data_IF_678249527140
#
_entry.id   IF_678249527140
#
_cell.length_a   1.000
_cell.length_b   1.000
_cell.length_c   1.000
_cell.angle_alpha   90.00
_cell.angle_beta   90.00
_cell.angle_gamma   90.00
#
_symmetry.space_group_name_H-M   'P 1'
#
loop_
_entity.id
_entity.type
_entity.pdbx_description
1 polymer ?
#
# COMPACT_ATOMS: atom_id res chain seq x y z
N UNK A 1 52.01 4.69 -0.75
CA UNK A 1 50.85 4.21 -0.37
C UNK A 1 50.03 4.98 -0.40
N UNK A 2 48.87 4.77 -1.34
CA UNK A 2 47.75 6.00 -1.27
C UNK A 2 46.57 5.26 -0.60
N UNK A 3 46.47 5.66 0.82
CA UNK A 3 45.22 5.14 1.41
C UNK A 3 43.67 5.71 0.41
N UNK A 4 43.02 4.84 0.11
CA UNK A 4 41.59 5.51 -0.15
C UNK A 4 40.88 5.56 0.75
N UNK A 5 40.16 6.88 0.64
CA UNK A 5 39.57 7.35 1.93
C UNK A 5 38.11 6.11 2.34
N UNK A 6 38.22 5.52 3.28
CA UNK A 6 37.06 5.09 3.78
C UNK A 6 36.01 5.96 3.77
N UNK A 7 34.74 6.32 3.10
CA UNK A 7 34.12 6.88 3.29
C UNK A 7 32.82 6.19 4.12
N UNK A 8 32.26 7.07 5.01
CA UNK A 8 31.93 6.39 5.96
C UNK A 8 30.49 6.22 5.70
N UNK A 9 29.91 5.50 5.10
CA UNK A 9 28.81 5.24 4.69
C UNK A 9 27.65 4.59 6.29
N UNK A 10 26.85 5.40 6.19
CA UNK A 10 25.40 5.28 7.39
C UNK A 10 24.55 3.80 7.02
N UNK A 11 24.48 2.63 7.70
CA UNK A 11 23.78 1.70 7.33
C UNK A 11 22.50 2.13 8.11
N UNK A 12 21.19 1.23 7.75
CA UNK A 12 20.12 1.11 7.63
C UNK A 12 19.20 -0.48 8.63
N UNK A 13 19.23 -0.04 9.42
CA UNK A 13 18.82 -1.14 10.21
C UNK A 13 17.26 -1.73 9.90
N UNK A 14 17.01 -2.48 8.90
CA UNK A 14 16.15 -3.16 7.51
C UNK A 14 15.17 -3.77 9.21
N UNK A 15 15.70 -4.20 9.63
CA UNK A 15 14.26 -5.05 10.64
C UNK A 15 13.68 -3.24 11.72
N UNK A 16 13.69 -3.04 11.94
CA UNK A 16 13.31 -1.98 12.31
C UNK A 16 12.94 -0.65 12.03
N UNK A 17 13.14 -1.25 10.31
CA UNK A 17 12.94 0.66 9.33
C UNK A 17 11.73 0.17 8.30
N UNK A 18 10.49 1.22 8.05
CA UNK A 18 9.65 1.13 7.27
C UNK A 18 9.66 2.29 6.56
N UNK A 19 8.99 2.26 5.45
CA UNK A 19 8.74 3.03 5.02
C UNK A 19 7.49 3.63 4.49
N UNK A 20 6.29 4.52 4.94
CA UNK A 20 5.07 4.39 4.27
C UNK A 20 4.78 5.52 2.89
N UNK A 21 4.69 5.00 2.18
CA UNK A 21 4.36 5.69 1.01
C UNK A 21 2.73 5.69 0.66
N UNK A 22 2.45 7.12 0.78
CA UNK A 22 1.19 7.35 0.48
C UNK A 22 0.31 8.08 -0.73
N UNK A 23 -0.26 7.77 -1.77
CA UNK A 23 -0.52 7.51 -2.70
C UNK A 23 -1.79 8.33 -2.71
N UNK A 24 -2.39 9.48 -2.86
CA UNK A 24 -3.40 10.29 -2.83
C UNK A 24 -4.19 10.56 -4.09
N UNK A 25 -5.67 10.28 -4.36
CA UNK A 25 -5.89 10.24 -5.71
C UNK A 25 -7.43 10.81 -5.16
N UNK A 26 -8.05 11.63 -6.72
CA UNK A 26 -9.60 12.25 -7.11
C UNK A 26 -10.39 11.53 -7.87
N UNK A 27 -11.25 11.22 -7.32
CA UNK A 27 -12.50 10.76 -8.38
C UNK A 27 -13.64 11.52 -8.44
N UNK A 28 -13.50 12.11 -9.51
CA UNK A 28 -14.19 13.33 -10.02
C UNK A 28 -15.71 12.81 -9.92
N UNK A 29 -16.52 11.87 -8.98
CA UNK A 29 -17.76 11.79 -9.04
C UNK A 29 -17.93 11.36 -7.68
N UNK A 30 -18.92 12.53 -6.82
CA UNK A 30 -18.50 12.16 -5.34
C UNK A 30 -20.21 11.35 -5.32
N UNK A 31 -21.22 11.30 -6.46
CA UNK A 31 -22.45 10.11 -6.18
C UNK A 31 -21.80 8.68 -6.59
N UNK A 32 -20.81 8.56 -6.77
CA UNK A 32 -20.56 7.15 -6.90
C UNK A 32 -19.49 6.02 -5.79
N UNK A 33 -19.91 6.68 -4.41
CA UNK A 33 -19.38 6.24 -3.07
C UNK A 33 -19.79 4.60 -3.04
N UNK A 34 -20.99 4.82 -2.90
CA UNK A 34 -21.86 3.54 -2.96
C UNK A 34 -21.21 2.49 -3.98
N UNK A 35 -21.18 2.43 -4.77
CA UNK A 35 -20.84 1.72 -6.11
C UNK A 35 -19.49 1.23 -6.35
N UNK A 36 -18.24 2.45 -5.84
CA UNK A 36 -16.59 2.22 -5.36
C UNK A 36 -16.33 0.93 -4.26
N UNK A 37 -17.52 1.23 -3.18
CA UNK A 37 -17.52 0.49 -1.82
C UNK A 37 -17.49 -1.03 -1.95
N UNK A 38 -18.84 -1.17 -3.36
CA UNK A 38 -19.33 -2.31 -3.65
C UNK A 38 -17.76 -2.72 -4.52
N UNK A 39 -17.67 -2.42 -5.44
CA UNK A 39 -16.49 -2.70 -6.49
C UNK A 39 -15.27 -3.18 -5.63
N UNK A 40 -14.86 -2.02 -4.61
CA UNK A 40 -13.37 -2.32 -3.74
C UNK A 40 -13.81 -4.08 -3.05
N UNK A 41 -15.50 -3.93 -2.66
CA UNK A 41 -15.64 -5.54 -1.37
C UNK A 41 -15.74 -6.58 -2.67
N UNK A 42 -16.26 -6.32 -3.54
CA UNK A 42 -16.41 -7.32 -5.05
C UNK A 42 -14.94 -8.38 -5.03
N UNK A 43 -13.87 -7.36 -4.81
CA UNK A 43 -12.70 -7.75 -5.53
C UNK A 43 -12.38 -8.60 -4.46
N UNK A 44 -11.95 -10.33 -5.16
CA UNK A 44 -11.28 -11.14 -4.89
C UNK A 44 -10.19 -12.21 -5.01
N UNK A 45 -8.93 -12.55 -4.39
CA UNK A 45 -8.14 -13.55 -5.44
C UNK A 45 -8.86 -14.84 -5.53
N UNK A 46 -8.42 -15.50 -6.77
CA UNK A 46 -9.05 -16.88 -6.93
C UNK A 46 -7.98 -17.68 -6.73
N UNK A 47 -7.60 -18.36 -5.74
CA UNK A 47 -6.01 -19.20 -5.93
C UNK A 47 -6.70 -20.90 -5.58
N UNK A 48 -5.97 -21.76 -5.82
CA UNK A 48 -5.67 -23.05 -5.95
C UNK A 48 -7.41 -23.73 -4.82
N UNK A 49 -6.96 -22.52 -3.48
CA UNK A 49 -8.27 -23.26 -2.50
C UNK A 49 -9.62 -22.15 -2.45
N UNK A 50 -9.51 -21.54 -3.75
CA UNK A 50 -10.73 -20.62 -3.24
C UNK A 50 -10.44 -19.68 -3.98
N UNK A 51 -12.05 -19.04 -3.69
CA UNK A 51 -11.89 -17.38 -3.95
C UNK A 51 -11.82 -16.61 -2.42
N UNK A 52 -11.18 -15.80 -2.11
CA UNK A 52 -11.29 -15.20 -1.55
C UNK A 52 -11.09 -13.68 -1.20
N UNK A 53 -11.93 -13.08 -0.69
CA UNK A 53 -11.92 -11.43 -0.87
C UNK A 53 -10.77 -10.54 -0.56
N UNK A 54 -9.83 -9.85 -1.52
CA UNK A 54 -9.06 -9.33 -1.56
C UNK A 54 -8.82 -8.39 -0.30
N UNK A 55 -10.13 -7.38 0.01
CA UNK A 55 -10.03 -6.64 1.17
C UNK A 55 -10.36 -6.86 2.09
N UNK A 56 -10.00 -6.53 3.42
CA UNK A 56 -10.32 -6.96 4.57
C UNK A 56 -10.84 -5.53 5.42
N UNK A 57 -11.96 -4.90 5.43
CA UNK A 57 -12.45 -3.68 6.21
C UNK A 57 -12.45 -3.65 7.25
N UNK A 58 -11.89 -2.43 7.50
CA UNK A 58 -11.31 -2.05 8.94
C UNK A 58 -12.35 -1.57 10.13
N UNK A 59 -12.86 -1.59 10.98
CA UNK A 59 -13.58 -0.77 11.81
C UNK A 59 -12.85 0.54 12.11
N UNK A 60 -13.53 1.12 12.42
CA UNK A 60 -12.71 2.90 12.42
C UNK A 60 -12.22 2.87 13.89
N UNK A 61 -12.49 1.77 15.25
CA UNK A 61 -11.54 1.30 16.37
C UNK A 61 -10.58 1.02 16.11
N UNK A 62 -9.97 0.33 15.27
CA UNK A 62 -8.66 -0.68 14.67
C UNK A 62 -8.21 0.24 13.80
N UNK A 63 -8.38 1.58 13.68
CA UNK A 63 -7.76 2.61 12.90
C UNK A 63 -7.01 3.50 14.00
N UNK A 64 -5.25 2.98 14.19
CA UNK A 64 -4.36 3.83 15.26
C UNK A 64 -3.93 5.37 14.03
N UNK A 65 -4.66 5.92 13.87
CA UNK A 65 -4.88 7.14 13.02
C UNK A 65 -5.82 8.33 13.22
N UNK A 66 -5.37 9.31 12.68
CA UNK A 66 -6.17 10.44 12.66
C UNK A 66 -7.33 10.41 11.83
N UNK A 67 -7.65 9.34 10.81
CA UNK A 67 -8.71 8.56 9.83
C UNK A 67 -10.03 8.35 10.24
N UNK A 68 -10.01 7.81 11.66
CA UNK A 68 -11.31 8.39 12.40
C UNK A 68 -11.68 9.59 12.92
N UNK A 69 -10.77 10.43 12.83
CA UNK A 69 -11.16 12.09 13.83
C UNK A 69 -11.92 12.38 11.97
N UNK A 70 -11.20 11.85 10.98
CA UNK A 70 -11.58 13.16 9.61
C UNK A 70 -13.07 12.50 9.38
N UNK A 71 -12.86 11.38 9.72
CA UNK A 71 -14.34 10.62 9.12
C UNK A 71 -15.60 11.40 9.89
N UNK A 72 -15.44 11.40 10.96
CA UNK A 72 -15.88 12.67 12.19
C UNK A 72 -16.69 13.74 11.12
N UNK A 73 -15.73 14.69 10.91
CA UNK A 73 -15.79 15.92 9.82
C UNK A 73 -16.42 15.06 8.68
N UNK A 74 -16.62 14.24 7.58
CA UNK A 74 -16.99 13.93 6.27
C UNK A 74 -18.57 13.36 6.52
N UNK A 75 -19.06 12.75 7.38
CA UNK A 75 -20.09 12.41 8.46
C UNK A 75 -20.27 13.52 9.08
N UNK A 76 -21.17 14.67 9.47
CA UNK A 76 -21.97 14.96 9.96
C UNK A 76 -23.33 14.01 10.70
N UNK A 77 -22.50 13.65 11.84
CA UNK A 77 -23.44 13.26 12.93
C UNK A 77 -24.48 14.51 12.85
N UNK A 78 -25.74 13.74 13.06
CA UNK A 78 -26.71 15.12 13.11
C UNK A 78 -26.29 15.91 14.74
N UNK A 79 -25.42 16.96 14.18
CA UNK A 79 -25.29 17.55 15.59
C UNK A 79 -26.19 18.57 15.76
N UNK A 80 -27.38 18.43 16.13
CA UNK A 80 -28.12 19.30 17.03
C UNK A 80 -29.93 19.77 16.09
N UNK A 81 -30.31 18.17 15.34
CA UNK A 81 -31.56 18.20 15.50
C UNK A 81 -32.02 16.49 15.54
N UNK A 82 -33.01 16.70 16.24
CA UNK A 82 -34.10 15.83 16.42
C UNK A 82 -34.41 15.14 15.36
N UNK A 83 -33.58 13.88 14.75
CA UNK A 83 -33.39 13.39 13.38
C UNK A 83 -33.30 12.12 13.71
N UNK A 84 -34.48 11.28 14.20
CA UNK A 84 -35.25 9.68 14.25
C UNK A 84 -34.17 9.39 12.70
N UNK A 85 -33.29 9.68 12.55
CA UNK A 85 -32.72 9.05 11.23
C UNK A 85 -31.66 8.27 11.34
N UNK A 86 -31.79 6.85 11.52
CA UNK A 86 -30.73 5.85 11.70
C UNK A 86 -30.50 5.39 10.61
N UNK A 87 -30.25 6.14 9.68
CA UNK A 87 -29.93 6.02 8.16
C UNK A 87 -28.47 7.32 7.61
N UNK A 88 -27.80 7.34 8.61
CA UNK A 88 -26.34 8.38 8.48
C UNK A 88 -25.43 7.16 7.26
N UNK A 89 -25.49 6.85 5.88
CA UNK A 89 -24.92 6.39 5.66
C UNK A 89 -23.11 6.85 5.87
N UNK A 90 -22.23 6.05 5.94
CA UNK A 90 -20.64 6.32 6.30
C UNK A 90 -20.50 6.75 5.02
N UNK A 91 -19.53 8.33 4.96
CA UNK A 91 -19.29 8.82 4.38
C UNK A 91 -17.44 8.70 3.98
N UNK A 92 -17.30 7.49 4.84
CA UNK A 92 -15.64 6.91 4.02
C UNK A 92 -15.64 5.48 5.13
N UNK A 93 -14.64 4.84 4.51
CA UNK A 93 -14.51 3.31 4.36
C UNK A 93 -13.10 2.99 3.96
N UNK A 94 -12.60 1.99 4.94
CA UNK A 94 -11.04 1.96 5.02
C UNK A 94 -11.05 0.61 4.81
N UNK A 95 -10.27 0.08 4.03
CA UNK A 95 -9.80 -1.25 4.24
C UNK A 95 -8.12 -1.37 4.12
N UNK A 96 -7.61 -2.88 4.48
CA UNK A 96 -6.43 -3.18 4.54
C UNK A 96 -6.64 -4.64 3.52
N UNK A 97 -5.26 -4.79 2.44
CA UNK A 97 -5.10 -5.93 1.76
C UNK A 97 -5.14 -6.85 2.71
N UNK A 98 -6.38 -7.98 2.27
CA UNK A 98 -5.99 -9.05 3.06
C UNK A 98 -4.78 -10.09 2.42
N UNK A 99 -3.43 -10.16 3.42
CA UNK A 99 -2.41 -10.20 3.57
C UNK A 99 -1.76 -11.50 4.13
N UNK A 100 -3.71 -12.50 4.20
CA UNK A 100 -3.43 -13.53 5.34
C UNK A 100 -2.54 -14.79 5.00
N UNK A 101 -1.27 -15.33 5.82
CA UNK A 101 -2.05 -15.90 6.68
C UNK A 101 -1.79 -15.75 8.23
N UNK A 102 -3.18 -16.43 8.98
CA UNK A 102 -3.20 -16.70 10.02
C UNK A 102 -4.73 -17.62 10.72
N UNK A 103 -4.15 -18.59 10.59
CA UNK A 103 -5.49 -19.98 11.13
C UNK A 103 -4.92 -20.00 12.34
N UNK A 104 -4.20 -19.60 13.41
CA UNK A 104 -4.33 -19.55 14.74
C UNK A 104 -4.05 -18.51 15.56
N UNK A 105 -5.05 -17.35 16.08
CA UNK A 105 -4.84 -16.29 17.10
C UNK A 105 -3.76 -16.27 17.96
N UNK A 106 -2.03 -16.92 17.48
CA UNK A 106 -1.14 -16.23 18.18
C UNK A 106 0.15 -15.53 17.22
N UNK A 107 0.09 -14.15 17.79
CA UNK A 107 0.84 -12.77 17.21
C UNK A 107 2.38 -13.86 16.76
N UNK A 108 2.59 -13.41 16.12
CA UNK A 108 4.16 -12.64 15.86
C UNK A 108 4.66 -12.79 14.68
N UNK A 109 5.11 -11.56 13.75
CA UNK A 109 6.61 -11.72 12.81
C UNK A 109 6.89 -12.94 11.77
N UNK A 110 6.20 -13.67 10.96
CA UNK A 110 6.41 -14.70 10.02
C UNK A 110 5.18 -14.68 9.19
N UNK A 111 3.83 -13.77 9.43
CA UNK A 111 3.48 -14.22 7.94
C UNK A 111 3.77 -13.74 6.34
N UNK A 112 3.32 -14.37 5.23
CA UNK A 112 3.75 -14.50 4.07
C UNK A 112 3.76 -12.71 3.52
N UNK A 113 4.79 -12.62 4.01
CA UNK A 113 5.08 -11.14 3.53
C UNK A 113 5.17 -10.64 1.88
N UNK A 114 3.91 -10.04 1.66
CA UNK A 114 4.06 -9.93 -0.14
C UNK A 114 5.24 -9.78 -0.06
N UNK A 115 5.94 -9.65 -1.53
CA UNK A 115 7.28 -9.05 -1.79
C UNK A 115 7.04 -8.09 -2.75
N UNK A 116 7.55 -7.33 -3.31
CA UNK A 116 7.22 -6.31 -4.10
C UNK A 116 9.12 -6.21 -5.32
N UNK A 117 9.09 -5.44 -6.50
CA UNK A 117 10.09 -5.55 -7.25
C UNK A 117 10.29 -3.82 -7.50
N UNK A 118 11.00 -3.06 -7.25
CA UNK A 118 11.07 -1.74 -8.08
C UNK A 118 12.05 -1.90 -9.18
N UNK A 119 11.50 -1.77 -10.22
CA UNK A 119 12.90 -1.75 -11.49
C UNK A 119 12.70 -0.23 -11.89
N UNK A 120 13.89 0.08 -12.18
CA UNK A 120 14.00 1.52 -12.90
C UNK A 120 14.83 0.89 -13.95
N UNK A 121 14.25 1.35 -15.03
CA UNK A 121 14.41 0.94 -16.49
C UNK A 121 14.93 2.66 -17.19
N UNK A 122 16.11 2.21 -17.95
CA UNK A 122 17.06 3.40 -18.57
C UNK A 122 16.28 3.47 -19.99
N UNK A 123 16.33 4.89 -20.49
CA UNK A 123 15.46 5.42 -21.39
C UNK A 123 15.85 4.88 -22.73
N UNK A 124 17.11 4.69 -22.91
CA UNK A 124 17.75 4.92 -24.51
C UNK A 124 17.80 2.81 -24.63
N UNK A 125 18.10 1.82 -23.78
CA UNK A 125 18.60 1.03 -23.59
C UNK A 125 17.61 -0.36 -23.64
N UNK A 126 16.21 0.33 -22.79
CA UNK A 126 15.31 -0.86 -21.99
C UNK A 126 16.16 -1.80 -20.97
N UNK A 127 17.18 -1.27 -21.01
CA UNK A 127 17.56 -2.56 -19.73
C UNK A 127 17.29 -1.71 -18.00
N UNK A 128 17.29 -2.55 -17.30
CA UNK A 128 17.06 -2.33 -15.74
C UNK A 128 18.60 -1.38 -15.20
N UNK A 129 18.17 -0.31 -14.85
CA UNK A 129 19.47 0.72 -14.63
C UNK A 129 19.53 -0.11 -12.80
N UNK A 130 18.75 -0.05 -12.26
CA UNK A 130 18.27 -0.39 -10.83
C UNK A 130 17.25 -1.08 -10.39
N UNK A 131 17.44 -2.50 -9.67
CA UNK A 131 16.34 -2.63 -9.29
C UNK A 131 16.67 -3.34 -7.44
N UNK A 132 15.23 -3.20 -6.65
CA UNK A 132 15.24 -3.08 -5.46
C UNK A 132 13.71 -4.17 -5.21
N UNK A 133 14.56 -5.10 -4.14
CA UNK A 133 13.80 -6.00 -3.60
C UNK A 133 13.08 -5.33 -2.33
N UNK A 134 11.82 -5.42 -2.30
CA UNK A 134 11.13 -5.11 -1.03
C UNK A 134 10.26 -5.88 -0.60
N UNK A 135 9.94 -5.74 1.07
CA UNK A 135 8.88 -6.39 1.71
C UNK A 135 7.39 -5.54 1.75
N UNK A 136 6.40 -6.02 1.35
CA UNK A 136 4.76 -5.56 1.59
C UNK A 136 4.84 -5.29 3.30
N UNK A 137 4.73 -4.71 4.27
CA UNK A 137 4.30 -4.89 5.71
C UNK A 137 2.67 -4.71 5.82
N UNK A 138 2.10 -3.68 4.68
CA UNK A 138 0.82 -3.64 5.19
C UNK A 138 0.54 -2.39 3.62
N UNK A 139 -0.70 -2.53 2.98
CA UNK A 139 -1.14 -2.27 1.92
C UNK A 139 -2.89 -1.62 2.98
N UNK A 140 -2.91 -0.46 2.98
CA UNK A 140 -4.54 0.12 3.36
C UNK A 140 -4.86 1.11 1.66
N UNK A 141 -6.25 1.25 2.04
CA UNK A 141 -7.28 1.92 1.27
C UNK A 141 -8.09 2.55 1.87
N UNK A 142 -8.19 4.03 1.82
CA UNK A 142 -9.49 5.04 2.40
C UNK A 142 -9.84 5.42 1.06
N UNK A 143 -11.42 5.35 1.41
CA UNK A 143 -12.16 5.78 0.65
C UNK A 143 -13.11 6.75 1.34
N UNK A 144 -13.24 7.80 0.42
CA UNK A 144 -14.55 9.10 0.93
C UNK A 144 -15.56 9.59 0.52
N UNK A 145 -16.52 9.78 0.40
CA UNK A 145 -18.24 10.38 0.22
C UNK A 145 -17.65 11.57 -1.01
N UNK A 146 -17.10 12.16 -0.73
CA UNK A 146 -16.42 13.84 -1.63
C UNK A 146 -15.52 13.41 -2.70
N UNK A 147 -15.39 11.97 -2.94
CA UNK A 147 -14.31 11.44 -4.28
C UNK A 147 -12.95 11.52 -4.25
N UNK A 148 -12.69 11.31 -2.77
CA UNK A 148 -10.96 11.36 -2.10
C UNK A 148 -10.92 10.13 -1.86
N UNK A 149 -9.64 9.35 -1.89
CA UNK A 149 -9.02 8.35 -1.11
C UNK A 149 -7.54 8.56 -1.15
N UNK A 150 -6.87 7.54 -0.77
CA UNK A 150 -5.93 7.28 -0.21
C UNK A 150 -5.35 5.71 -0.44
N UNK A 151 -4.52 5.44 -1.15
CA UNK A 151 -3.69 4.23 -1.19
C UNK A 151 -2.33 4.23 -0.48
N UNK A 152 -2.10 3.71 0.16
CA UNK A 152 -1.26 3.69 1.41
C UNK A 152 -0.07 2.48 1.38
N UNK A 153 1.23 2.07 1.38
CA UNK A 153 2.01 1.30 0.86
C UNK A 153 2.93 1.07 2.39
N UNK A 154 3.42 0.35 3.37
CA UNK A 154 3.88 0.05 4.35
C UNK A 154 4.99 -0.91 3.58
N UNK A 155 6.30 -0.50 3.29
CA UNK A 155 7.72 -1.62 2.56
C UNK A 155 8.63 -0.96 3.09
N UNK A 156 9.26 -2.41 3.27
CA UNK A 156 10.77 -2.10 3.79
C UNK A 156 11.89 -2.50 2.52
N UNK A 157 12.92 -2.13 2.04
CA UNK A 157 13.84 -2.30 1.12
C UNK A 157 14.54 -3.35 1.69
N UNK A 158 14.97 -4.67 0.74
CA UNK A 158 16.05 -5.99 1.56
C UNK A 158 16.74 -5.52 1.15
N UNK A 159 17.77 -5.28 -0.04
CA UNK A 159 18.85 -5.08 -0.85
C UNK A 159 19.79 -3.73 -0.38
N UNK A 160 18.87 -2.90 0.18
CA UNK A 160 19.37 -1.53 0.86
C UNK A 160 20.13 -1.45 2.25
N UNK A 161 21.22 -1.67 2.61
CA UNK A 161 22.01 -1.65 3.69
C UNK A 161 22.29 -0.24 3.83
N UNK A 162 22.34 0.57 3.16
CA UNK A 162 23.04 2.10 3.24
C UNK A 162 21.98 2.91 3.01
N UNK A 163 21.76 4.03 3.82
CA UNK A 163 21.08 5.33 3.72
C UNK A 163 20.82 6.03 2.26
N UNK A 164 21.75 5.67 1.34
CA UNK A 164 21.94 6.35 0.48
C UNK A 164 20.86 5.32 -0.88
N UNK A 165 20.86 3.83 -0.85
CA UNK A 165 19.73 2.93 -1.20
C UNK A 165 18.63 2.96 -0.61
N UNK A 166 18.33 3.62 0.75
CA UNK A 166 17.15 3.78 1.35
C UNK A 166 16.86 5.15 0.22
N UNK A 167 17.31 6.33 0.48
CA UNK A 167 16.83 7.32 -0.32
C UNK A 167 16.84 7.31 -1.65
N UNK A 168 17.40 6.47 -2.30
CA UNK A 168 17.40 5.89 -4.02
C UNK A 168 15.72 5.33 -4.29
N UNK A 169 15.98 4.28 -3.44
CA UNK A 169 14.54 3.25 -3.14
C UNK A 169 13.31 4.60 -2.78
N UNK A 170 13.18 5.12 -1.97
CA UNK A 170 11.95 6.28 -1.38
C UNK A 170 11.89 7.43 -2.90
N UNK A 171 12.73 7.71 -3.41
CA UNK A 171 12.79 8.49 -4.95
C UNK A 171 12.38 7.73 -5.68
N UNK A 172 12.49 6.91 -6.52
CA UNK A 172 12.24 5.87 -7.45
C UNK A 172 10.79 5.01 -6.99
N UNK A 173 10.25 4.86 -5.63
CA UNK A 173 8.99 4.36 -5.63
C UNK A 173 8.24 5.50 -5.43
N UNK A 174 8.67 6.58 -5.13
CA UNK A 174 7.34 8.06 -4.95
C UNK A 174 6.61 8.21 -6.37
N UNK A 175 7.55 7.95 -7.66
CA UNK A 175 7.52 8.31 -9.09
C UNK A 175 7.31 7.13 -9.68
N UNK A 176 6.38 6.24 -9.58
CA UNK A 176 6.14 5.46 -10.60
C UNK A 176 5.62 5.87 -12.08
N UNK A 177 5.34 7.06 -12.56
CA UNK A 177 5.34 7.82 -13.73
C UNK A 177 6.52 8.23 -13.87
N UNK A 178 6.88 8.03 -14.97
CA UNK A 178 8.67 8.49 -15.35
C UNK A 178 8.10 10.07 -15.99
N UNK A 179 8.66 11.06 -14.61
CA UNK A 179 9.17 12.58 -14.97
C UNK A 179 10.53 12.30 -15.56
N UNK A 180 10.46 13.22 -16.69
CA UNK A 180 11.79 12.72 -17.60
C UNK A 180 12.56 11.93 -18.73
N UNK A 181 11.72 10.69 -18.73
CA UNK A 181 12.07 9.92 -19.75
C UNK A 181 12.69 8.36 -19.18
N UNK A 182 12.60 8.05 -18.01
CA UNK A 182 13.04 7.08 -16.79
C UNK A 182 11.24 6.51 -16.49
N UNK A 183 11.67 5.06 -17.00
CA UNK A 183 10.22 4.39 -16.23
C UNK A 183 10.50 3.53 -15.14
N UNK A 184 9.87 3.66 -14.04
CA UNK A 184 9.91 3.01 -12.63
C UNK A 184 8.42 1.90 -12.87
N UNK A 185 8.75 0.74 -12.89
CA UNK A 185 7.82 -0.25 -12.48
C UNK A 185 8.17 -0.64 -11.29
N UNK A 186 6.33 -0.82 -10.75
CA UNK A 186 6.17 -1.80 -9.43
C UNK A 186 5.68 -2.83 -9.70
N UNK A 187 6.46 -3.96 -9.96
CA UNK A 187 5.56 -5.18 -9.50
C UNK A 187 5.64 -5.79 -8.35
N UNK A 188 4.37 -6.66 -7.72
CA UNK A 188 4.04 -7.03 -6.65
C UNK A 188 3.92 -8.62 -6.70
N UNK A 189 3.84 -9.41 -5.99
CA UNK A 189 3.62 -11.21 -5.76
C UNK A 189 3.50 -11.17 -4.05
N UNK A 190 2.18 -11.88 -4.21
CA UNK A 190 2.04 -12.60 -2.96
C UNK A 190 2.75 -14.07 -2.87
N UNK A 191 3.72 -14.11 -2.03
CA UNK A 191 4.13 -15.58 -1.57
C UNK A 191 3.57 -16.53 -1.79
N UNK A 192 2.95 -17.50 -2.76
CA UNK A 192 2.35 -18.81 -2.49
C UNK A 192 3.18 -19.45 -1.08
N UNK A 193 1.76 -20.31 -0.18
CA UNK A 193 2.50 -21.03 0.76
C UNK A 193 3.08 -22.62 -0.49
N UNK A 194 2.99 -22.33 -1.23
CA UNK A 194 3.63 -23.50 -1.72
C UNK A 194 3.84 -22.51 -3.66
N UNK A 195 5.63 -22.94 -3.72
CA UNK A 195 6.43 -23.16 -4.89
C UNK A 195 6.21 -21.98 -5.98
N UNK A 196 4.43 -21.16 -6.50
CA UNK A 196 4.16 -20.77 -7.70
C UNK A 196 4.01 -19.44 -7.44
N UNK A 197 5.13 -18.27 -7.53
CA UNK A 197 4.63 -17.21 -7.82
C UNK A 197 3.84 -16.57 -8.85
N UNK A 198 3.06 -15.65 -8.21
CA UNK A 198 1.43 -15.47 -9.15
C UNK A 198 1.89 -13.42 -8.85
N UNK A 199 2.21 -13.15 -10.40
CA UNK A 199 2.12 -11.75 -10.52
C UNK A 199 0.82 -11.05 -10.28
N UNK A 200 1.01 -9.95 -10.08
CA UNK A 200 -0.40 -8.94 -9.44
C UNK A 200 -0.13 -7.55 -10.19
N UNK A 201 -0.31 -7.05 -11.13
CA UNK A 201 -0.24 -5.84 -11.50
C UNK A 201 -0.98 -5.30 -11.14
N UNK A 202 -0.83 -4.04 -9.49
CA UNK A 202 -1.71 -3.20 -9.47
C UNK A 202 -2.16 -2.27 -10.91
N UNK A 203 -3.63 -2.33 -11.13
CA UNK A 203 -3.80 -2.05 -12.07
C UNK A 203 -4.44 -0.42 -11.45
N UNK A 204 -3.58 0.23 -11.92
CA UNK A 204 -4.48 1.75 -11.43
C UNK A 204 -5.69 2.33 -11.51
N UNK A 205 -6.91 2.30 -10.69
CA UNK A 205 -7.92 3.03 -11.06
C UNK A 205 -8.36 3.69 -12.02
#
# INVERSE_FOLDING_TARGET
>A
MSETPTTNRFTVDDRISTVCFVYPFLDGEHNRFAERVAAVNACSWSDEAGAAPLWRTKNYSEVDDLLPYVANYLAPMARGSEATSTDATPTAQFWTLNMREQADGKKRFAAPRAEGMLEVVGRSSGTVEHQWMFNVDEIQLALFGHGVGFLAFWVTPRNAPYIEDWMSFVHHFRTPVGRGGRHTTITMWRLPSHSSRTRYALCPP
#
